data_IF_174677047489
#
_entry.id   IF_174677047489
#
_cell.length_a   1.000
_cell.length_b   1.000
_cell.length_c   1.000
_cell.angle_alpha   90.00
_cell.angle_beta   90.00
_cell.angle_gamma   90.00
#
_symmetry.space_group_name_H-M   'P 1'
#
loop_
_entity.id
_entity.type
_entity.pdbx_description
1 polymer ?
#
# COMPACT_ATOMS: atom_id res chain seq x y z
N UNK A 1 -8.89 7.73 30.66
CA UNK A 1 -8.50 6.83 29.72
C UNK A 1 -8.80 6.76 28.46
N UNK A 2 -7.65 6.56 27.40
CA UNK A 2 -8.07 7.22 25.64
C UNK A 2 -8.86 5.79 25.38
N UNK A 3 -9.91 6.18 24.91
CA UNK A 3 -10.72 5.43 23.97
C UNK A 3 -10.76 4.79 22.68
N UNK A 4 -9.41 5.92 21.96
CA UNK A 4 -8.74 4.90 20.83
C UNK A 4 -7.18 5.64 21.02
N UNK A 5 -6.55 4.54 19.82
CA UNK A 5 -5.21 4.94 20.10
C UNK A 5 -4.32 5.13 18.26
N UNK A 6 -3.66 5.81 17.55
CA UNK A 6 -3.36 6.18 16.56
C UNK A 6 -2.07 6.15 15.63
N UNK A 7 -1.55 5.49 15.21
CA UNK A 7 -0.41 5.57 15.22
C UNK A 7 0.01 5.23 13.53
N UNK A 8 0.46 6.71 13.24
CA UNK A 8 0.27 6.40 11.64
C UNK A 8 1.69 7.27 11.47
N UNK A 9 2.64 6.44 10.73
CA UNK A 9 3.59 6.67 9.93
C UNK A 9 4.80 5.67 9.99
N UNK A 10 6.15 6.05 10.63
CA UNK A 10 7.45 4.96 10.29
C UNK A 10 7.91 5.23 11.73
N UNK A 11 7.73 3.78 12.36
CA UNK A 11 8.34 3.99 13.71
C UNK A 11 9.35 2.86 14.36
N UNK A 12 9.52 2.33 13.30
CA UNK A 12 10.67 0.97 13.23
C UNK A 12 10.27 0.07 14.26
N UNK A 13 11.04 -0.19 15.01
CA UNK A 13 10.65 -1.77 16.39
C UNK A 13 9.87 -1.31 17.27
N UNK A 14 10.02 0.16 17.69
CA UNK A 14 9.06 0.46 18.89
C UNK A 14 7.69 0.94 18.09
N UNK A 15 6.98 0.32 17.26
CA UNK A 15 6.24 0.05 16.80
C UNK A 15 5.40 -0.51 17.74
N UNK A 16 5.83 -1.73 18.05
CA UNK A 16 5.25 -2.97 18.99
C UNK A 16 4.57 -2.34 20.26
N UNK A 17 5.60 -1.70 20.74
CA UNK A 17 5.97 -1.18 22.29
C UNK A 17 4.50 -0.12 22.74
N UNK A 18 4.58 0.80 21.33
CA UNK A 18 3.77 1.62 21.45
C UNK A 18 2.07 1.24 21.20
N UNK A 19 2.17 0.51 20.08
CA UNK A 19 1.02 -0.73 20.21
C UNK A 19 0.52 -1.24 21.39
N UNK A 20 1.31 -1.87 22.01
CA UNK A 20 1.05 -2.71 22.85
C UNK A 20 0.41 -1.99 24.46
N UNK A 21 0.91 -0.83 24.44
CA UNK A 21 0.70 0.18 25.35
C UNK A 21 -1.06 0.38 25.28
N UNK A 22 -1.45 0.86 24.22
CA UNK A 22 -2.94 1.29 23.97
C UNK A 22 -3.72 -0.21 23.92
N UNK A 23 -3.16 -1.50 23.76
CA UNK A 23 -4.11 -2.45 23.58
C UNK A 23 -4.12 -2.95 25.42
N UNK A 24 -2.84 -2.93 26.28
CA UNK A 24 -3.14 -2.60 27.27
C UNK A 24 -4.26 -2.15 28.42
N UNK A 25 -4.77 -0.90 27.76
CA UNK A 25 -5.70 -0.24 28.54
C UNK A 25 -6.84 -0.49 27.38
N UNK A 26 -6.89 -1.33 26.73
CA UNK A 26 -8.08 -1.63 25.75
C UNK A 26 -9.06 -0.47 24.56
N UNK A 27 -7.85 0.63 24.49
CA UNK A 27 -8.12 1.52 23.88
C UNK A 27 -8.24 0.95 22.11
N UNK A 28 -8.96 1.23 21.67
CA UNK A 28 -9.50 0.62 19.92
C UNK A 28 -8.26 1.03 19.36
N UNK A 29 -7.46 0.16 18.40
CA UNK A 29 -5.90 0.44 17.86
C UNK A 29 -6.09 0.68 16.34
N UNK A 30 -5.81 1.70 15.99
CA UNK A 30 -5.57 2.07 14.56
C UNK A 30 -4.30 2.73 13.80
N UNK A 31 -3.86 1.66 13.14
CA UNK A 31 -2.64 1.87 12.24
C UNK A 31 -2.48 1.93 10.83
N UNK A 32 -1.05 2.62 10.84
CA UNK A 32 -0.83 2.80 9.31
C UNK A 32 0.54 3.42 8.51
N UNK A 33 1.04 2.08 7.77
CA UNK A 33 2.35 2.30 7.66
C UNK A 33 2.40 2.05 5.91
N UNK A 34 3.28 2.65 5.60
CA UNK A 34 3.84 1.80 3.62
C UNK A 34 4.79 0.91 4.28
N UNK A 35 5.83 0.93 5.49
CA UNK A 35 6.73 0.64 5.88
C UNK A 35 6.87 -0.85 6.22
N UNK A 36 7.37 -2.06 5.29
CA UNK A 36 7.22 -3.29 5.07
C UNK A 36 7.87 -4.10 6.73
N UNK A 37 8.55 -3.50 6.92
CA UNK A 37 9.35 -3.94 8.10
C UNK A 37 8.55 -4.27 9.57
N UNK A 38 8.23 -2.69 9.67
CA UNK A 38 6.98 -2.79 10.97
C UNK A 38 5.62 -3.21 10.56
N UNK A 39 5.46 -3.43 9.98
CA UNK A 39 4.19 -3.42 9.53
C UNK A 39 3.77 -5.11 9.83
N UNK A 40 4.01 -5.51 10.05
CA UNK A 40 3.75 -7.31 10.75
C UNK A 40 3.62 -6.96 12.43
N UNK A 41 3.87 -6.04 12.82
CA UNK A 41 4.11 -5.38 14.29
C UNK A 41 2.80 -4.66 14.50
N UNK A 42 2.08 -4.00 13.50
CA UNK A 42 1.27 -3.15 14.02
C UNK A 42 -0.56 -4.02 13.50
N UNK A 43 -0.24 -5.31 12.85
CA UNK A 43 -0.92 -6.42 11.84
C UNK A 43 -1.23 -7.21 13.10
N UNK A 44 -0.20 -7.36 14.29
CA UNK A 44 -0.43 -8.29 15.21
C UNK A 44 -1.06 -7.83 16.56
N UNK A 45 -0.48 -6.18 16.49
CA UNK A 45 -0.99 -5.52 18.03
C UNK A 45 -2.67 -4.49 17.62
N UNK A 46 -2.58 -4.40 16.49
CA UNK A 46 -3.83 -3.44 16.38
C UNK A 46 -4.62 -3.81 15.48
N UNK A 47 -5.98 -3.19 15.89
CA UNK A 47 -7.51 -3.81 15.57
C UNK A 47 -7.71 -3.58 14.25
N UNK A 48 -7.24 -2.27 13.60
CA UNK A 48 -7.37 -1.80 12.11
C UNK A 48 -5.85 -1.56 11.34
N UNK A 49 -5.21 -2.06 10.74
CA UNK A 49 -3.74 -1.35 9.68
C UNK A 49 -4.27 -1.21 8.42
N UNK A 50 -4.06 0.08 8.34
CA UNK A 50 -3.77 0.02 6.85
C UNK A 50 -2.56 -0.17 5.98
N UNK A 51 -2.39 -1.02 4.83
CA UNK A 51 -1.73 -1.63 4.73
C UNK A 51 -0.99 -0.63 3.50
N UNK A 52 0.42 0.03 3.34
CA UNK A 52 1.06 0.28 2.19
C UNK A 52 -0.26 1.75 1.06
N UNK A 53 -0.40 0.59 0.31
CA UNK A 53 -1.19 1.71 -0.59
C UNK A 53 -2.72 2.41 0.26
N UNK A 54 -3.25 1.72 1.11
CA UNK A 54 -4.82 1.99 1.90
C UNK A 54 -4.32 3.39 2.51
N UNK A 55 -2.95 2.99 3.29
CA UNK A 55 -2.51 5.07 4.08
C UNK A 55 -2.22 5.67 2.78
N UNK A 56 -1.56 5.40 1.35
CA UNK A 56 -1.91 6.74 0.72
C UNK A 56 -3.34 7.01 0.21
N UNK A 57 -4.30 5.97 0.20
CA UNK A 57 -5.68 6.19 -0.50
C UNK A 57 -6.62 7.05 0.68
N UNK A 58 -5.95 6.40 1.91
CA UNK A 58 -6.84 7.54 3.30
C UNK A 58 -5.82 9.00 3.18
N UNK A 59 -3.72 9.12 3.42
CA UNK A 59 -3.89 10.44 2.91
C UNK A 59 -4.51 10.77 2.01
N UNK A 60 -4.85 10.56 1.03
CA UNK A 60 -5.13 11.63 -0.55
C UNK A 60 -6.47 12.34 0.27
N UNK A 61 -7.16 10.83 0.89
CA UNK A 61 -9.02 11.70 0.82
C UNK A 61 -9.10 12.47 2.13
N UNK A 62 -8.52 12.18 3.18
CA UNK A 62 -7.82 13.34 4.14
C UNK A 62 -7.58 14.93 3.78
N UNK A 63 -6.44 14.79 2.87
CA UNK A 63 -6.24 15.64 2.78
C UNK A 63 -6.18 16.72 1.34
N UNK A 64 -7.45 15.94 1.01
CA UNK A 64 -8.11 16.60 -0.72
C UNK A 64 -7.05 17.22 -1.60
N UNK A 65 -5.76 17.14 -1.35
CA UNK A 65 -4.39 17.57 -1.81
C UNK A 65 -4.66 17.04 -3.76
N UNK A 66 -4.78 17.57 -4.38
CA UNK A 66 -4.80 17.36 -6.19
C UNK A 66 -3.47 16.65 -6.61
N UNK A 67 -2.55 16.75 -6.26
CA UNK A 67 -1.17 15.88 -6.53
C UNK A 67 -1.40 14.33 -5.75
N UNK A 68 -1.60 14.17 -4.11
CA UNK A 68 -1.25 13.16 -3.55
C UNK A 68 -2.57 12.08 -4.42
N UNK A 69 -4.14 12.83 -4.53
CA UNK A 69 -5.12 12.30 -5.12
C UNK A 69 -4.56 11.76 -6.90
N UNK A 70 -3.99 12.48 -7.93
CA UNK A 70 -3.78 12.35 -8.78
C UNK A 70 -2.59 10.98 -9.14
N UNK A 71 -1.91 11.27 -7.94
CA UNK A 71 -0.45 10.49 -7.93
C UNK A 71 -1.20 9.04 -7.58
N UNK A 72 -2.43 8.78 -6.42
CA UNK A 72 -2.43 7.12 -6.01
C UNK A 72 -3.01 6.85 -7.65
N UNK A 73 -4.24 7.74 -8.47
CA UNK A 73 -4.87 7.33 -9.19
C UNK A 73 -4.22 7.06 -10.25
N UNK A 74 -2.76 7.36 -10.51
CA UNK A 74 -2.27 7.67 -12.23
C UNK A 74 -1.38 6.18 -11.47
N UNK A 75 -1.21 5.73 -10.29
CA UNK A 75 -0.46 4.90 -10.13
C UNK A 75 -1.42 3.42 -10.45
N UNK A 76 -2.58 3.26 -10.04
CA UNK A 76 -2.99 2.57 -10.10
C UNK A 76 -3.79 2.28 -11.63
N UNK A 77 -3.89 3.17 -12.26
CA UNK A 77 -3.76 2.82 -13.62
C UNK A 77 -2.76 2.67 -14.69
N UNK A 78 -2.08 2.93 -14.11
CA UNK A 78 -0.75 2.20 -15.13
C UNK A 78 -0.67 1.09 -14.86
N UNK A 79 -0.18 0.87 -13.49
CA UNK A 79 -0.11 -0.90 -13.00
C UNK A 79 -0.85 -1.58 -13.95
N UNK A 80 -2.66 -1.36 -13.94
CA UNK A 80 -3.39 -2.13 -14.70
C UNK A 80 -3.62 -2.02 -16.02
N UNK A 81 -2.67 -0.93 -16.92
CA UNK A 81 -2.30 -0.66 -18.41
C UNK A 81 -1.14 -1.82 -18.34
N UNK A 82 -0.18 -1.64 -17.65
CA UNK A 82 0.81 -2.76 -17.80
C UNK A 82 0.64 -4.04 -18.39
N UNK A 83 0.19 -4.34 -17.15
CA UNK A 83 -0.33 -5.93 -16.83
C UNK A 83 -1.22 -6.67 -18.08
N UNK A 84 -2.17 -5.48 -18.74
CA UNK A 84 -2.65 -6.09 -19.90
C UNK A 84 -1.77 -6.19 -21.14
N UNK A 85 -0.80 -4.92 -21.24
CA UNK A 85 0.02 -5.33 -21.98
C UNK A 85 1.07 -6.56 -22.30
N UNK A 86 1.36 -6.19 -20.76
CA UNK A 86 2.30 -7.82 -20.80
C UNK A 86 1.41 -9.12 -20.75
N UNK A 87 0.27 -9.18 -20.48
CA UNK A 87 -1.05 -10.55 -20.93
C UNK A 87 -0.47 -10.83 -21.88
N UNK A 88 -1.00 -9.30 -23.17
CA UNK A 88 -1.02 -9.67 -24.72
C UNK A 88 0.03 -10.39 -25.28
N UNK A 89 1.63 -9.37 -24.75
CA UNK A 89 2.87 -9.77 -25.26
C UNK A 89 3.07 -10.88 -24.80
N UNK A 90 2.64 -11.70 -23.39
CA UNK A 90 3.41 -12.78 -23.33
C UNK A 90 2.23 -13.92 -23.94
N UNK A 91 0.87 -13.94 -24.32
CA UNK A 91 0.10 -14.61 -25.62
C UNK A 91 0.29 -14.14 -26.79
N UNK A 92 0.65 -13.58 -27.17
CA UNK A 92 1.51 -13.02 -28.79
C UNK A 92 2.47 -14.08 -28.82
N UNK A 93 3.41 -13.96 -28.10
CA UNK A 93 5.22 -14.75 -27.89
C UNK A 93 4.26 -16.08 -27.77
N UNK A 94 3.45 -16.71 -27.27
CA UNK A 94 3.30 -18.27 -27.07
C UNK A 94 2.68 -18.31 -28.24
N UNK A 95 1.77 -17.50 -28.70
CA UNK A 95 1.03 -17.89 -30.26
C UNK A 95 2.12 -18.09 -31.63
N UNK A 96 3.63 -17.93 -30.95
CA UNK A 96 4.87 -17.85 -32.17
C UNK A 96 4.62 -16.29 -33.01
N UNK A 97 4.13 -15.27 -32.29
CA UNK A 97 4.05 -14.33 -33.15
C UNK A 97 5.45 -13.33 -32.87
N UNK A 98 6.68 -13.20 -33.73
CA UNK A 98 7.57 -12.72 -33.69
C UNK A 98 7.20 -10.96 -33.22
N UNK A 99 6.21 -10.34 -33.51
CA UNK A 99 5.98 -9.23 -33.97
C UNK A 99 6.18 -8.34 -32.23
N UNK A 100 6.33 -9.10 -31.25
CA UNK A 100 6.86 -8.23 -29.74
C UNK A 100 8.15 -8.64 -29.91
N UNK A 101 9.12 -9.40 -30.78
CA UNK A 101 10.35 -9.16 -30.38
C UNK A 101 10.47 -8.20 -31.58
N UNK A 102 10.47 -8.13 -32.25
CA UNK A 102 11.04 -7.33 -33.51
C UNK A 102 10.77 -5.92 -33.11
N UNK A 103 9.44 -5.54 -32.13
CA UNK A 103 9.28 -4.62 -31.87
C UNK A 103 10.16 -4.18 -30.75
N UNK A 104 11.03 -4.66 -30.07
CA UNK A 104 11.47 -4.38 -28.61
C UNK A 104 12.84 -4.48 -29.07
N UNK A 105 13.29 -4.87 -30.41
CA UNK A 105 14.44 -5.24 -31.09
C UNK A 105 15.08 -3.69 -31.25
N UNK A 106 14.53 -2.67 -31.24
CA UNK A 106 15.03 -1.08 -31.83
C UNK A 106 16.35 -0.81 -30.88
#
# INVERSE_FOLDING_TARGET
KPAANFLVGYFYAEALILAEAGALVGAIQVAATSATAQLPFFVASCDYTMIGEEFYAGAAALSKEPVIYGSVVSQDITRVVFTAICIIGALLSTAGSSAVIDLIKF
#
